data_IF_586329884989
#
_entry.id   IF_586329884989
#
_cell.length_a   1.000
_cell.length_b   1.000
_cell.length_c   1.000
_cell.angle_alpha   90.00
_cell.angle_beta   90.00
_cell.angle_gamma   90.00
#
_symmetry.space_group_name_H-M   'P 1'
#
loop_
_entity.id
_entity.type
_entity.pdbx_description
1 polymer ?
#
# COMPACT_ATOMS: atom_id res chain seq x y z
N UNK A 1 -0.58 -14.86 -27.88
CA UNK A 1 -1.39 -13.95 -27.36
C UNK A 1 -0.33 -12.76 -26.64
N UNK A 2 -0.68 -11.72 -27.11
CA UNK A 2 0.50 -10.54 -27.41
C UNK A 2 0.06 -10.14 -25.97
N UNK A 3 0.61 -10.03 -24.46
CA UNK A 3 0.58 -9.24 -23.40
C UNK A 3 1.19 -8.02 -23.28
N UNK A 4 1.24 -7.45 -24.69
CA UNK A 4 2.55 -6.64 -24.44
C UNK A 4 1.88 -4.74 -24.45
N UNK A 5 0.36 -4.94 -23.69
CA UNK A 5 -0.46 -3.58 -23.34
C UNK A 5 -1.19 -3.76 -22.33
N UNK A 6 -1.10 -4.80 -21.47
CA UNK A 6 -1.74 -4.46 -20.06
C UNK A 6 -1.27 -2.93 -19.15
N UNK A 7 -1.85 -1.80 -19.66
CA UNK A 7 -1.51 -0.90 -18.52
C UNK A 7 -1.63 -1.43 -16.75
N UNK A 8 -0.60 -1.08 -16.43
CA UNK A 8 -0.35 -1.37 -14.84
C UNK A 8 -1.56 -0.18 -14.01
N UNK A 9 -2.86 -0.50 -13.22
CA UNK A 9 -3.11 0.17 -12.44
C UNK A 9 -1.93 1.18 -11.29
N UNK A 10 -2.55 2.60 -11.20
CA UNK A 10 -1.29 3.31 -9.94
C UNK A 10 -2.79 3.35 -8.95
N UNK A 11 -1.64 3.41 -7.96
CA UNK A 11 -2.83 3.57 -6.37
C UNK A 11 -2.10 4.55 -5.54
N UNK A 12 -2.73 5.44 -4.75
CA UNK A 12 -1.83 6.27 -3.31
C UNK A 12 -2.33 5.19 -1.86
N UNK A 13 -1.57 5.24 -1.65
CA UNK A 13 -1.36 4.77 -0.19
C UNK A 13 -1.47 5.48 1.16
N UNK A 14 -2.68 5.24 1.60
CA UNK A 14 -3.14 5.94 2.91
C UNK A 14 -3.30 5.37 4.03
N UNK A 15 -2.46 5.65 5.11
CA UNK A 15 -2.53 4.94 6.65
C UNK A 15 -3.02 5.48 7.68
N UNK A 16 -4.05 4.73 8.82
CA UNK A 16 -4.48 5.29 9.51
C UNK A 16 -3.45 5.16 10.47
N UNK A 17 -2.74 5.41 11.14
CA UNK A 17 -1.82 5.84 11.83
C UNK A 17 -1.68 4.86 13.26
N UNK A 18 -2.74 5.68 13.78
CA UNK A 18 -3.30 5.60 15.24
C UNK A 18 -4.42 3.75 15.07
N UNK A 19 -4.41 3.81 14.04
CA UNK A 19 -4.87 2.03 13.84
C UNK A 19 -3.63 0.74 13.81
N UNK A 20 -2.93 1.26 12.95
CA UNK A 20 -1.59 0.17 13.13
C UNK A 20 -1.25 0.01 14.58
N UNK A 21 -0.99 -1.57 14.26
CA UNK A 21 -0.50 -2.77 15.16
C UNK A 21 0.95 -3.29 15.25
N UNK A 22 2.25 -3.32 14.01
CA UNK A 22 3.14 -3.21 13.47
C UNK A 22 3.07 -4.73 13.32
N UNK A 23 2.04 -5.24 12.97
CA UNK A 23 2.03 -7.12 12.31
C UNK A 23 2.80 -7.30 11.42
N UNK A 24 2.78 -6.30 10.18
CA UNK A 24 3.80 -6.21 9.77
C UNK A 24 3.71 -6.46 7.88
N UNK A 25 1.90 -7.23 8.34
CA UNK A 25 1.74 -8.38 7.08
C UNK A 25 1.61 -7.16 5.47
N UNK A 26 1.34 -6.20 5.73
CA UNK A 26 1.11 -5.45 4.47
C UNK A 26 2.48 -4.65 3.84
N UNK A 27 3.42 -4.72 4.59
CA UNK A 27 4.80 -4.45 4.18
C UNK A 27 5.64 -5.82 3.37
N UNK A 28 5.18 -6.80 4.25
CA UNK A 28 5.94 -8.70 3.76
C UNK A 28 5.25 -8.85 2.44
N UNK A 29 3.82 -8.67 2.54
CA UNK A 29 3.56 -8.99 1.56
C UNK A 29 2.53 -8.06 0.06
N UNK A 30 3.05 -6.76 0.05
CA UNK A 30 3.26 -6.13 -0.86
C UNK A 30 3.95 -6.88 -1.98
N UNK A 31 3.51 -6.96 -3.14
CA UNK A 31 3.91 -7.71 -3.89
C UNK A 31 4.49 -6.35 -4.29
N UNK A 32 4.45 -5.36 -5.07
CA UNK A 32 5.50 -4.40 -5.48
C UNK A 32 6.58 -3.82 -4.77
N UNK A 33 6.84 -4.17 -3.08
CA UNK A 33 7.37 -3.82 -2.38
C UNK A 33 7.76 -2.62 -2.26
N UNK A 34 6.57 -1.79 -2.10
CA UNK A 34 6.81 -0.09 -2.24
C UNK A 34 6.48 0.23 -0.81
N UNK A 35 6.42 -0.44 0.53
CA UNK A 35 6.08 -0.43 2.02
C UNK A 35 7.43 -0.57 2.61
N UNK A 36 7.78 0.58 3.64
CA UNK A 36 8.43 0.02 4.53
C UNK A 36 8.32 0.55 6.17
N UNK A 37 9.03 -0.02 6.79
CA UNK A 37 8.69 0.81 8.61
C UNK A 37 8.86 2.53 8.54
N UNK A 38 7.90 2.99 8.86
CA UNK A 38 8.14 4.35 9.46
C UNK A 38 9.68 4.36 10.85
N UNK A 39 10.49 5.23 10.89
CA UNK A 39 11.52 5.47 11.81
C UNK A 39 10.50 6.27 13.12
N UNK A 40 9.54 6.48 13.05
CA UNK A 40 8.71 6.66 13.78
C UNK A 40 7.77 6.42 14.39
N UNK A 41 7.09 6.16 15.57
CA UNK A 41 6.38 5.44 16.49
C UNK A 41 4.53 6.09 16.49
N UNK A 42 3.37 5.56 16.40
CA UNK A 42 2.45 5.84 16.78
C UNK A 42 2.65 6.52 18.58
N UNK A 43 1.42 6.72 19.21
CA UNK A 43 0.91 6.88 20.48
C UNK A 43 1.00 5.71 21.22
N UNK A 44 0.78 4.66 20.24
CA UNK A 44 0.80 3.18 21.11
C UNK A 44 2.61 2.39 21.26
N UNK A 45 3.19 3.23 20.62
CA UNK A 45 4.54 2.49 20.91
C UNK A 45 5.23 1.93 19.50
N UNK A 46 3.82 1.40 18.16
CA UNK A 46 4.08 0.79 16.73
C UNK A 46 4.82 1.48 16.21
N UNK A 47 5.54 1.14 15.04
CA UNK A 47 6.01 1.47 13.94
C UNK A 47 4.98 1.02 13.02
N UNK A 48 4.48 2.16 12.00
CA UNK A 48 3.84 2.18 11.04
C UNK A 48 4.05 2.01 9.23
N UNK A 49 3.51 1.26 8.48
CA UNK A 49 3.82 1.35 6.67
C UNK A 49 4.41 2.35 6.70
N UNK A 50 5.40 2.91 5.59
CA UNK A 50 5.53 4.38 4.99
C UNK A 50 5.50 4.01 3.63
N UNK A 51 5.73 4.31 2.60
CA UNK A 51 6.09 4.38 0.93
C UNK A 51 7.35 4.47 1.35
N UNK A 52 8.22 3.34 0.13
CA UNK A 52 9.60 3.47 0.03
C UNK A 52 9.72 4.89 -0.59
N UNK A 53 10.59 5.43 -0.33
CA UNK A 53 11.29 7.11 -0.73
C UNK A 53 11.46 6.86 -2.18
N UNK A 54 12.13 5.78 -2.58
CA UNK A 54 12.69 5.35 -4.10
C UNK A 54 11.61 4.99 -5.04
N UNK A 55 10.33 4.71 -4.04
CA UNK A 55 9.27 3.85 -5.01
C UNK A 55 7.51 4.68 -4.43
N UNK A 56 7.79 5.65 -4.34
CA UNK A 56 6.58 6.90 -4.17
C UNK A 56 5.30 6.24 -5.10
N UNK A 57 5.79 6.31 -6.11
CA UNK A 57 4.91 6.21 -7.54
C UNK A 57 4.83 4.68 -8.29
N UNK A 58 5.34 3.77 -7.04
CA UNK A 58 5.30 2.26 -7.23
C UNK A 58 4.20 1.34 -7.19
N UNK A 59 2.99 2.21 -6.45
CA UNK A 59 1.57 0.84 -5.86
C UNK A 59 1.02 0.71 -7.34
N UNK A 60 0.57 -0.58 -7.59
CA UNK A 60 0.19 -0.97 -8.67
C UNK A 60 -1.35 -1.45 -8.43
N UNK A 61 -1.92 -0.22 -7.49
CA UNK A 61 -3.20 -0.76 -6.66
C UNK A 61 -3.51 -2.32 -6.71
N UNK A 62 -3.30 -2.79 -5.87
CA UNK A 62 -3.63 -4.92 -6.01
C UNK A 62 -4.89 -4.58 -4.91
N UNK A 63 -4.56 -3.78 -3.92
CA UNK A 63 -5.51 -3.79 -2.88
C UNK A 63 -5.12 -4.52 -1.75
N UNK A 64 -4.33 -5.77 -1.76
CA UNK A 64 -3.58 -6.67 -0.77
C UNK A 64 -3.41 -6.02 0.49
N UNK A 65 -3.04 -5.04 0.89
CA UNK A 65 -2.65 -4.81 1.66
C UNK A 65 -3.99 -4.20 2.33
N UNK A 66 -5.34 -3.73 1.86
CA UNK A 66 -6.30 -3.46 2.29
C UNK A 66 -7.01 -4.64 2.63
N UNK A 67 -6.64 -5.80 2.20
CA UNK A 67 -7.48 -6.95 2.68
C UNK A 67 -6.93 -7.52 3.34
N UNK A 68 -5.41 -7.70 3.67
CA UNK A 68 -4.80 -8.43 4.66
C UNK A 68 -4.52 -7.69 6.10
N UNK A 69 -5.07 -6.47 6.00
CA UNK A 69 -4.86 -5.82 7.52
C UNK A 69 -5.96 -6.26 8.31
N UNK A 70 -5.80 -6.91 9.44
CA UNK A 70 -6.43 -7.25 10.33
C UNK A 70 -7.26 -6.00 11.20
N UNK A 71 -6.57 -4.61 10.95
CA UNK A 71 -7.29 -3.41 11.89
C UNK A 71 -7.41 -2.59 10.68
N UNK A 72 -7.98 -2.44 9.59
CA UNK A 72 -8.06 -1.69 8.68
C UNK A 72 -7.31 -0.46 8.49
N UNK A 73 -6.09 -0.53 9.02
CA UNK A 73 -4.93 0.66 8.99
C UNK A 73 -4.74 0.96 8.00
N UNK A 74 -4.87 0.55 6.67
CA UNK A 74 -3.90 0.82 5.31
C UNK A 74 -5.42 0.65 3.90
N UNK A 75 -5.55 1.87 3.39
CA UNK A 75 -6.21 1.38 2.05
C UNK A 75 -5.55 1.91 1.31
N UNK A 76 -6.00 1.45 0.15
CA UNK A 76 -5.50 2.11 -1.38
C UNK A 76 -6.78 3.18 -1.96
N UNK A 77 -6.34 4.59 -2.49
CA UNK A 77 -6.86 4.86 -3.91
C UNK A 77 -6.41 4.66 -4.87
N UNK A 78 -7.18 4.89 -6.42
CA UNK A 78 -6.76 4.76 -8.11
C UNK A 78 -6.43 6.30 -7.71
N UNK A 79 -5.30 6.24 -8.34
CA UNK A 79 -4.88 7.76 -9.53
C UNK A 79 -5.49 8.10 -10.30
N UNK A 80 -5.96 8.66 -10.62
CA UNK A 80 -6.82 9.74 -11.42
C UNK A 80 -6.12 8.82 -12.99
N UNK A 81 -7.05 8.03 -14.08
CA UNK A 81 -6.25 7.81 -15.54
C UNK A 81 -6.72 6.10 -15.24
N UNK A 82 -6.65 5.50 -13.97
CA UNK A 82 -7.20 4.06 -13.97
C UNK A 82 -8.62 3.39 -13.53
N UNK A 83 -9.78 4.94 -13.67
CA UNK A 83 -11.16 4.62 -13.01
C UNK A 83 -12.53 4.21 -14.24
N UNK A 84 -11.41 3.23 -15.56
CA UNK A 84 -12.20 2.19 -16.12
C UNK A 84 -11.40 1.27 -16.84
N UNK A 85 -11.51 0.03 -15.69
CA UNK A 85 -11.84 -1.22 -16.54
C UNK A 85 -13.03 -1.81 -15.47
N UNK A 86 -14.21 -1.71 -15.93
CA UNK A 86 -15.48 -2.51 -15.47
C UNK A 86 -15.56 -3.44 -16.42
#
# INVERSE_FOLDING_TARGET
>A
MDLGRARVPQGEVHVIVERCKECNFCIKYCPAQVLEYSTQTNDKGYHYPVMVADKADGCVYCKFCDLICPELAIYTTPVDGDADAG
#
